data_IF_070280640091
#
_entry.id   IF_070280640091
#
_cell.length_a   1.000
_cell.length_b   1.000
_cell.length_c   1.000
_cell.angle_alpha   90.00
_cell.angle_beta   90.00
_cell.angle_gamma   90.00
#
_symmetry.space_group_name_H-M   'P 1'
#
loop_
_entity.id
_entity.type
_entity.pdbx_description
1 polymer ?
#
# COMPACT_ATOMS: atom_id res chain seq x y z
N UNK A 1 -6.46 -4.14 1.93
CA UNK A 1 -7.56 -3.56 3.27
C UNK A 1 -8.16 -2.23 3.78
N UNK A 2 -8.86 -1.73 4.59
CA UNK A 2 -8.67 -0.42 5.04
C UNK A 2 -7.65 0.23 5.43
N UNK A 3 -7.35 -0.51 6.64
CA UNK A 3 -6.63 -0.27 7.84
C UNK A 3 -5.77 -1.06 8.40
N UNK A 4 -4.78 -1.98 9.50
CA UNK A 4 -4.64 -2.34 10.40
C UNK A 4 -5.68 -2.33 11.68
N UNK A 5 -5.71 -3.44 12.43
CA UNK A 5 -6.40 -3.35 13.62
C UNK A 5 -6.05 -2.80 14.72
N UNK A 6 -4.74 -2.02 14.74
CA UNK A 6 -4.04 -1.56 16.05
C UNK A 6 -4.00 -2.97 17.02
N UNK A 7 -3.74 -4.24 16.77
CA UNK A 7 -3.50 -4.80 17.37
C UNK A 7 -2.43 -5.38 18.36
N UNK A 8 -1.41 -4.81 17.98
CA UNK A 8 -0.30 -4.01 18.89
C UNK A 8 0.02 -2.54 19.04
N UNK A 9 0.40 -2.01 20.16
CA UNK A 9 0.00 -0.88 20.37
C UNK A 9 1.52 -0.08 20.07
N UNK A 10 1.59 0.77 20.17
CA UNK A 10 3.28 1.60 20.73
C UNK A 10 3.22 2.63 21.65
N UNK A 11 4.26 3.52 21.32
CA UNK A 11 4.12 4.46 22.51
C UNK A 11 3.15 5.47 22.24
N UNK A 12 2.72 6.15 20.85
CA UNK A 12 1.60 6.93 20.81
C UNK A 12 0.24 5.95 21.14
N UNK A 13 0.13 5.66 21.12
CA UNK A 13 -1.49 4.90 20.99
C UNK A 13 -1.40 3.18 21.50
N UNK A 14 -2.53 2.97 22.62
CA UNK A 14 -2.38 1.83 23.05
C UNK A 14 -3.03 0.58 22.14
N UNK A 15 -3.07 -0.47 22.22
CA UNK A 15 -3.75 -1.34 21.21
C UNK A 15 -4.86 -1.25 21.02
N UNK A 16 -5.53 -1.52 20.10
CA UNK A 16 -7.08 -1.25 19.64
C UNK A 16 -7.39 0.48 19.34
N UNK A 17 -6.12 1.30 19.66
CA UNK A 17 -6.39 3.10 19.39
C UNK A 17 -6.08 3.21 17.96
N UNK A 18 -6.52 4.03 17.29
CA UNK A 18 -6.51 4.23 16.07
C UNK A 18 -6.63 5.72 15.30
N UNK A 19 -6.28 6.77 16.42
CA UNK A 19 -6.83 8.11 16.13
C UNK A 19 -5.53 8.52 15.28
N UNK A 20 -4.43 7.95 15.82
CA UNK A 20 -3.34 8.33 14.52
C UNK A 20 -3.06 7.36 13.56
N UNK A 21 -3.01 7.80 12.39
CA UNK A 21 -2.76 6.77 11.81
C UNK A 21 -1.32 6.40 11.47
N UNK A 22 -0.86 5.25 11.98
CA UNK A 22 0.93 5.31 12.20
C UNK A 22 1.04 4.62 11.22
N UNK A 23 2.33 4.31 10.45
CA UNK A 23 3.08 2.90 9.91
C UNK A 23 2.46 1.69 10.12
N UNK A 24 2.39 1.03 11.31
CA UNK A 24 1.71 -0.36 11.61
C UNK A 24 0.41 -0.52 11.06
N UNK A 25 -0.37 0.48 11.43
CA UNK A 25 -1.87 0.87 10.91
C UNK A 25 -1.82 1.10 9.11
N UNK A 26 -1.27 1.43 8.58
CA UNK A 26 -1.69 2.28 6.73
C UNK A 26 -1.04 1.42 5.97
N UNK A 27 -0.18 -0.04 6.94
CA UNK A 27 0.95 0.05 5.80
C UNK A 27 0.46 -1.86 5.95
N UNK A 28 -0.64 -2.18 4.72
CA UNK A 28 -1.51 -3.40 4.61
C UNK A 28 -1.07 -4.52 3.49
N UNK A 29 -1.57 -5.59 3.83
CA UNK A 29 -1.11 -5.97 2.80
C UNK A 29 -2.56 -6.05 1.51
N UNK A 30 -1.86 -5.74 0.22
CA UNK A 30 -2.60 -5.87 -0.56
C UNK A 30 -2.30 -6.91 -1.88
N UNK A 31 -3.17 -7.60 -2.35
CA UNK A 31 -2.71 -8.67 -3.64
C UNK A 31 -3.73 -8.35 -4.31
N UNK A 32 -3.67 -8.79 -5.71
CA UNK A 32 -4.04 -9.15 -7.40
C UNK A 32 -3.97 -10.74 -7.88
N UNK A 33 -4.71 -11.00 -7.92
CA UNK A 33 -5.03 -12.61 -8.43
C UNK A 33 -6.12 -12.63 -9.96
N UNK A 34 -4.83 -13.27 -10.94
CA UNK A 34 -6.26 -12.99 -11.95
C UNK A 34 -6.39 -14.38 -12.51
N UNK A 35 -7.70 -14.82 -12.97
CA UNK A 35 -8.20 -16.82 -12.62
C UNK A 35 -8.86 -16.48 -14.23
N UNK A 36 -8.27 -18.30 -14.57
CA UNK A 36 -8.68 -17.98 -15.98
C UNK A 36 -8.11 -17.98 -16.93
N UNK A 37 -6.91 -17.34 -16.75
CA UNK A 37 -6.03 -17.46 -17.49
C UNK A 37 -5.41 -18.23 -18.74
N UNK A 38 -5.04 -18.48 -19.91
CA UNK A 38 -4.16 -19.28 -20.74
C UNK A 38 -3.08 -19.71 -20.01
N UNK A 39 -2.16 -18.35 -19.73
CA UNK A 39 -1.04 -18.50 -19.28
C UNK A 39 -0.91 -18.06 -18.13
N UNK A 40 -1.51 -19.01 -16.93
CA UNK A 40 -1.07 -18.01 -15.63
C UNK A 40 0.35 -18.12 -15.43
N UNK A 41 -0.02 -17.36 -14.22
CA UNK A 41 1.83 -17.28 -13.35
C UNK A 41 2.15 -18.25 -12.70
N UNK A 42 3.24 -18.86 -13.02
CA UNK A 42 3.64 -19.69 -11.80
C UNK A 42 4.80 -19.56 -10.77
N UNK A 43 4.99 -19.96 -9.99
CA UNK A 43 5.42 -20.19 -8.85
C UNK A 43 5.19 -19.03 -7.85
N UNK A 44 5.78 -18.64 -6.80
CA UNK A 44 5.60 -17.25 -5.75
C UNK A 44 5.39 -15.90 -6.03
N UNK A 45 4.11 -15.28 -5.52
CA UNK A 45 4.08 -13.78 -6.10
C UNK A 45 4.77 -13.33 -6.20
N UNK A 46 4.82 -12.39 -7.52
CA UNK A 46 5.86 -11.23 -7.58
C UNK A 46 5.51 -10.03 -6.83
N UNK A 47 6.68 -9.87 -5.88
CA UNK A 47 6.22 -8.72 -4.78
C UNK A 47 6.81 -7.06 -5.35
N UNK A 48 6.01 -6.26 -4.64
CA UNK A 48 5.85 -4.77 -5.20
C UNK A 48 6.32 -4.30 -4.14
N UNK A 49 7.87 -3.98 -3.99
CA UNK A 49 8.53 -3.42 -3.10
C UNK A 49 8.57 -2.11 -2.50
N UNK A 50 8.18 -1.37 -3.84
CA UNK A 50 8.24 -0.16 -3.82
C UNK A 50 6.73 0.78 -3.11
N UNK A 51 6.96 1.92 -2.79
CA UNK A 51 6.04 2.50 -1.82
C UNK A 51 4.74 2.34 -2.96
N UNK A 52 4.02 2.11 -2.57
CA UNK A 52 2.67 2.28 -3.08
C UNK A 52 1.59 1.95 -2.64
N UNK A 53 -0.04 2.97 -3.23
CA UNK A 53 -1.10 3.19 -3.22
C UNK A 53 -2.06 2.78 -3.71
N UNK A 54 -3.28 3.09 -4.09
CA UNK A 54 -4.40 2.90 -4.84
C UNK A 54 -3.95 3.43 -6.08
N UNK A 55 -3.40 3.96 -6.50
CA UNK A 55 -3.18 4.59 -8.07
C UNK A 55 -2.56 3.36 -8.81
N UNK A 56 -1.39 2.24 -7.91
CA UNK A 56 -1.10 1.37 -8.71
C UNK A 56 -1.79 -0.37 -8.22
N UNK A 57 -3.25 0.38 -7.88
CA UNK A 57 -4.08 -0.86 -8.12
C UNK A 57 -4.74 -0.16 -9.33
N UNK A 58 -4.98 0.90 -9.72
CA UNK A 58 -6.02 1.83 -10.99
C UNK A 58 -5.08 1.35 -12.04
N UNK A 59 -3.99 1.26 -11.87
CA UNK A 59 -2.74 1.26 -13.46
C UNK A 59 -3.26 -0.29 -13.42
N UNK A 60 -2.79 -1.37 -12.43
CA UNK A 60 -2.97 -2.53 -12.84
C UNK A 60 -4.61 -3.14 -13.37
N UNK A 61 -5.72 -2.77 -12.98
CA UNK A 61 -6.85 -2.63 -13.45
C UNK A 61 -6.74 -1.83 -15.17
N UNK A 62 -6.24 -0.90 -15.12
CA UNK A 62 -6.22 -0.36 -16.87
C UNK A 62 -5.66 -1.02 -17.71
N UNK A 63 -4.27 -1.86 -17.26
CA UNK A 63 -3.49 -2.62 -17.84
C UNK A 63 -4.26 -3.98 -18.37
N UNK A 64 -5.23 -4.52 -17.55
CA UNK A 64 -6.08 -5.58 -17.66
C UNK A 64 -7.67 -5.21 -18.33
N UNK A 65 -7.90 -4.29 -18.76
CA UNK A 65 -9.17 -3.95 -18.77
C UNK A 65 -9.85 -4.22 -20.17
N UNK A 66 -8.65 -4.06 -21.59
CA UNK A 66 -8.68 -5.07 -22.19
C UNK A 66 -9.09 -6.35 -22.61
N UNK A 67 -8.75 -7.34 -21.61
CA UNK A 67 -8.56 -8.39 -21.21
C UNK A 67 -8.07 -9.56 -21.92
N UNK A 68 -7.06 -8.60 -22.56
CA UNK A 68 -5.87 -9.71 -23.48
C UNK A 68 -5.21 -11.05 -22.62
N UNK A 69 -4.71 -10.04 -21.55
CA UNK A 69 -4.05 -11.09 -20.69
C UNK A 69 -4.78 -12.50 -20.39
N UNK A 70 -5.96 -12.37 -20.50
CA UNK A 70 -6.40 -13.70 -20.39
C UNK A 70 -6.60 -14.65 -21.28
N UNK A 71 -6.06 -14.10 -22.37
CA UNK A 71 -6.02 -15.12 -23.67
C UNK A 71 -5.14 -15.53 -24.57
N UNK A 72 -4.25 -14.86 -24.40
CA UNK A 72 -2.34 -14.78 -24.51
C UNK A 72 -1.89 -16.11 -24.28
N UNK A 73 -1.23 -16.43 -25.18
CA UNK A 73 -0.44 -17.61 -25.17
C UNK A 73 0.64 -18.07 -23.94
N UNK A 74 1.08 -16.26 -23.42
CA UNK A 74 2.24 -16.09 -22.58
C UNK A 74 1.89 -14.24 -21.98
N UNK A 75 2.15 -14.51 -20.95
CA UNK A 75 2.11 -12.87 -20.28
C UNK A 75 3.77 -12.48 -20.02
N UNK A 76 4.06 -11.31 -20.03
CA UNK A 76 5.00 -10.72 -20.26
C UNK A 76 4.40 -9.67 -18.11
N UNK A 77 5.12 -11.11 -18.00
CA UNK A 77 5.04 -10.00 -15.72
C UNK A 77 5.79 -9.29 -15.73
N UNK A 78 6.70 -9.19 -16.07
CA UNK A 78 8.17 -8.31 -15.53
C UNK A 78 7.63 -6.76 -16.20
N UNK A 79 6.88 -6.78 -17.42
CA UNK A 79 6.03 -5.86 -18.03
C UNK A 79 5.12 -5.19 -17.28
N UNK A 80 4.11 -6.40 -17.24
CA UNK A 80 2.90 -6.09 -16.49
C UNK A 80 3.02 -4.95 -14.88
N UNK A 81 3.93 -5.86 -14.02
CA UNK A 81 4.36 -4.94 -12.62
C UNK A 81 6.01 -4.52 -12.86
N UNK A 82 6.14 -3.84 -13.95
CA UNK A 82 7.11 -2.56 -13.91
C UNK A 82 6.62 -1.54 -14.06
N UNK A 83 7.44 -0.58 -13.75
CA UNK A 83 6.78 1.01 -13.89
C UNK A 83 5.68 1.26 -13.22
N UNK A 84 4.98 0.49 -12.40
CA UNK A 84 3.42 1.16 -11.50
C UNK A 84 4.13 2.54 -10.41
N UNK A 85 3.02 3.05 -10.64
CA UNK A 85 2.91 4.44 -10.24
C UNK A 85 3.54 4.07 -8.38
N UNK A 86 4.35 5.12 -8.10
CA UNK A 86 4.51 5.15 -6.60
C UNK A 86 4.04 6.46 -5.91
N UNK A 87 3.51 6.68 -4.67
CA UNK A 87 3.35 7.04 -3.72
C UNK A 87 3.58 7.26 -2.83
N UNK A 88 4.50 8.44 -1.92
CA UNK A 88 4.79 8.82 -0.54
C UNK A 88 4.02 8.06 0.55
N UNK A 89 4.49 7.39 1.41
CA UNK A 89 3.98 7.27 2.66
C UNK A 89 2.86 8.34 3.16
N UNK A 90 2.17 8.80 3.06
CA UNK A 90 1.10 9.82 3.58
C UNK A 90 -0.31 9.53 4.07
N UNK A 91 -0.10 8.73 5.36
CA UNK A 91 -1.78 9.24 5.73
C UNK A 91 -2.16 9.96 6.42
N UNK A 92 -4.07 10.26 6.65
CA UNK A 92 -4.12 11.65 7.07
C UNK A 92 -5.82 11.20 8.14
N UNK A 93 -6.58 11.20 8.95
CA UNK A 93 -7.55 11.27 9.14
C UNK A 93 -7.63 12.79 9.47
N UNK A 94 -9.32 12.92 10.24
CA UNK A 94 -9.61 14.60 10.43
C UNK A 94 -8.74 14.87 11.28
N UNK A 95 -8.28 14.44 12.32
CA UNK A 95 -7.02 15.37 13.44
C UNK A 95 -5.52 15.27 12.91
N UNK A 96 -5.20 14.11 12.38
CA UNK A 96 -3.70 13.40 12.25
C UNK A 96 -3.06 13.48 11.46
N UNK A 97 -2.02 13.68 11.05
CA UNK A 97 -1.43 13.26 9.42
C UNK A 97 -0.04 13.10 10.24
N UNK A 98 0.39 11.58 9.37
CA UNK A 98 1.60 11.06 9.26
C UNK A 98 2.24 11.03 8.27
N UNK A 99 3.39 11.32 8.32
CA UNK A 99 4.54 11.14 7.09
C UNK A 99 5.55 10.14 7.59
N UNK A 100 6.27 9.60 6.24
CA UNK A 100 8.19 9.51 6.36
C UNK A 100 8.82 10.32 5.68
N UNK A 101 9.61 10.93 6.37
CA UNK A 101 10.63 12.23 6.09
C UNK A 101 12.22 11.57 6.79
N UNK A 102 12.78 11.54 5.46
CA UNK A 102 14.45 11.05 5.79
C UNK A 102 14.31 9.89 6.53
N UNK A 103 13.52 8.69 6.29
CA UNK A 103 13.45 7.81 6.58
C UNK A 103 12.94 7.08 8.05
N UNK A 104 12.26 8.73 8.85
CA UNK A 104 11.96 8.68 10.05
C UNK A 104 10.48 8.67 9.54
N UNK A 105 9.37 8.56 10.63
CA UNK A 105 7.82 9.13 10.81
C UNK A 105 7.30 10.24 11.40
N UNK A 106 7.17 11.29 11.26
CA UNK A 106 6.66 12.10 11.76
C UNK A 106 5.13 12.12 11.82
N UNK A 107 4.56 13.05 12.91
CA UNK A 107 2.83 13.60 13.00
C UNK A 107 3.05 14.81 13.02
N UNK A 108 1.83 15.18 12.50
CA UNK A 108 1.05 16.30 13.02
C UNK A 108 -0.43 16.29 13.64
N UNK A 109 -0.51 17.05 14.43
CA UNK A 109 -1.85 16.31 15.24
C UNK A 109 -2.61 18.16 15.18
N UNK A 110 -3.97 18.38 14.56
CA UNK A 110 -4.78 18.98 14.47
C UNK A 110 -4.16 20.57 14.35
N UNK A 111 -3.78 19.95 12.94
CA UNK A 111 -2.68 21.53 12.45
C UNK A 111 -1.97 21.89 12.78
N UNK A 112 -1.29 21.34 14.09
CA UNK A 112 -0.45 21.93 14.66
C UNK A 112 1.22 21.86 14.66
N UNK A 113 2.70 21.52 15.19
CA UNK A 113 3.56 21.58 14.75
C UNK A 113 3.64 20.09 14.20
N UNK A 114 5.24 19.51 13.57
CA UNK A 114 5.71 18.16 13.07
C UNK A 114 5.84 17.77 14.35
N UNK A 115 5.99 16.64 14.99
CA UNK A 115 6.84 16.08 15.91
C UNK A 115 7.63 14.77 15.47
N UNK A 116 8.34 14.29 15.65
CA UNK A 116 8.97 12.59 15.52
C UNK A 116 7.80 12.09 15.59
N UNK A 117 7.46 10.60 15.29
CA UNK A 117 6.33 9.56 15.84
C UNK A 117 7.34 8.89 16.97
N UNK A 118 7.18 8.69 18.26
CA UNK A 118 8.06 7.86 19.07
C UNK A 118 8.14 6.24 18.53
N UNK A 119 9.06 5.43 18.20
CA UNK A 119 9.15 4.28 17.62
C UNK A 119 9.64 3.25 18.65
#
# INVERSE_FOLDING_TARGET
>A
PEHGGALKGDRMQVSGLRDIPSPSITNVPAGIKFFGMKAPHQGAPIEITQPSSYLAISELVARAVDGKLFVEDSVNWDQLTSGLPQTAEVSENANAVVIQYQNKPYVRLNAGDWVPYPQ
#
